data_IF_782565714143
#
_entry.id   IF_782565714143
#
_cell.length_a   1.000
_cell.length_b   1.000
_cell.length_c   1.000
_cell.angle_alpha   90.00
_cell.angle_beta   90.00
_cell.angle_gamma   90.00
#
_symmetry.space_group_name_H-M   'P 1'
#
loop_
_entity.id
_entity.type
_entity.pdbx_description
1 polymer ?
#
# COMPACT_ATOMS: atom_id res chain seq x y z
N UNK A 1 -8.69 16.22 -2.33
CA UNK A 1 -7.52 15.33 -3.85
C UNK A 1 -8.69 15.06 -4.78
N UNK A 2 -9.36 15.40 -5.69
CA UNK A 2 -10.05 14.99 -6.75
C UNK A 2 -9.47 14.01 -8.13
N UNK A 3 -8.37 13.66 -7.73
CA UNK A 3 -7.66 12.71 -8.93
C UNK A 3 -7.25 11.47 -8.32
N UNK A 4 -7.65 10.33 -9.00
CA UNK A 4 -7.21 9.06 -8.75
C UNK A 4 -7.19 8.53 -9.90
N UNK A 5 -6.21 6.98 -10.15
CA UNK A 5 -5.93 6.37 -11.09
C UNK A 5 -7.41 5.24 -11.01
N UNK A 6 -7.86 4.60 -9.92
CA UNK A 6 -8.19 3.46 -9.81
C UNK A 6 -9.18 3.71 -8.12
N UNK A 7 -10.53 3.47 -7.93
CA UNK A 7 -11.12 3.23 -7.06
C UNK A 7 -10.62 1.52 -6.44
N UNK A 8 -10.09 0.97 -7.19
CA UNK A 8 -9.77 -0.75 -7.10
C UNK A 8 -8.56 -1.22 -6.25
N UNK A 9 -8.63 -2.18 -5.31
CA UNK A 9 -7.47 -2.13 -4.35
C UNK A 9 -7.05 -3.64 -4.88
N UNK A 10 -6.45 -3.10 -5.50
CA UNK A 10 -5.56 -4.65 -5.91
C UNK A 10 -3.56 -4.65 -5.55
N UNK A 11 -2.79 -5.73 -5.74
CA UNK A 11 -1.63 -5.79 -5.81
C UNK A 11 -0.75 -5.12 -6.99
N UNK A 12 -0.17 -4.22 -5.92
CA UNK A 12 0.83 -3.61 -7.16
C UNK A 12 2.05 -4.30 -6.58
N UNK A 13 2.86 -5.04 -7.80
CA UNK A 13 4.30 -5.91 -7.27
C UNK A 13 5.01 -5.43 -6.64
N UNK A 14 5.23 -4.18 -6.81
CA UNK A 14 6.29 -3.13 -6.03
C UNK A 14 6.20 -3.25 -4.46
N UNK A 15 4.63 -4.08 -3.90
CA UNK A 15 4.19 -3.61 -2.66
C UNK A 15 5.23 -4.88 -1.95
N UNK A 16 4.83 -6.14 -2.71
CA UNK A 16 5.59 -7.54 -2.63
C UNK A 16 7.47 -7.52 -2.55
N UNK A 17 7.96 -6.73 -3.18
CA UNK A 17 9.65 -6.70 -3.44
C UNK A 17 10.32 -6.35 -2.31
N UNK A 18 9.59 -5.90 -1.41
CA UNK A 18 10.44 -5.11 -0.46
C UNK A 18 11.63 -4.35 -1.02
N UNK A 19 11.22 -3.51 -2.35
CA UNK A 19 12.07 -3.62 -3.24
C UNK A 19 11.99 -2.64 -4.25
N UNK A 20 12.61 -1.02 -3.92
CA UNK A 20 12.26 -0.24 -5.28
C UNK A 20 12.79 -1.12 -6.37
N UNK A 21 12.13 -1.74 -7.52
CA UNK A 21 12.83 -1.06 -8.81
C UNK A 21 13.79 -0.07 -8.77
N UNK A 22 14.69 -0.35 -9.34
CA UNK A 22 15.60 0.91 -8.41
C UNK A 22 15.86 2.36 -8.95
N UNK A 23 15.00 3.29 -8.29
CA UNK A 23 15.28 4.20 -8.62
C UNK A 23 16.67 5.05 -8.23
N UNK A 24 17.22 5.74 -9.04
CA UNK A 24 18.73 6.34 -8.68
C UNK A 24 18.31 7.81 -7.64
N UNK A 25 17.19 7.77 -7.04
CA UNK A 25 16.76 8.77 -6.69
C UNK A 25 16.29 8.25 -4.91
N UNK A 26 16.60 9.17 -3.88
CA UNK A 26 15.60 8.77 -2.42
C UNK A 26 14.47 9.12 -2.38
N UNK A 27 13.60 8.76 -1.44
CA UNK A 27 12.50 9.48 -0.80
C UNK A 27 12.74 11.25 -1.15
N UNK A 28 12.35 12.06 -1.21
CA UNK A 28 12.01 13.72 -0.93
C UNK A 28 12.66 13.81 0.91
N UNK A 29 13.43 14.81 0.52
CA UNK A 29 13.98 15.23 1.62
C UNK A 29 13.47 16.85 1.94
N UNK A 30 12.97 17.00 2.78
CA UNK A 30 12.32 18.91 3.26
C UNK A 30 13.07 19.43 4.21
N UNK A 31 14.33 19.27 4.37
CA UNK A 31 15.08 19.95 5.37
C UNK A 31 15.63 21.54 4.94
N UNK A 32 15.69 22.97 5.71
CA UNK A 32 16.14 24.19 5.55
C UNK A 32 17.32 24.37 5.27
N UNK A 33 18.39 23.38 5.32
CA UNK A 33 19.44 23.33 5.55
C UNK A 33 20.42 22.81 4.15
N UNK A 34 19.70 21.95 3.35
CA UNK A 34 19.39 21.14 2.32
C UNK A 34 18.65 21.80 1.12
N UNK A 35 17.22 22.99 1.19
CA UNK A 35 16.62 23.84 0.52
C UNK A 35 15.93 24.39 0.45
N UNK A 36 16.04 25.72 0.35
CA UNK A 36 15.78 27.15 0.35
C UNK A 36 13.68 27.19 0.14
N UNK A 37 13.62 28.12 0.89
CA UNK A 37 11.88 28.11 0.98
C UNK A 37 11.22 28.41 -0.54
N UNK A 38 11.54 28.38 -1.48
CA UNK A 38 11.47 28.16 -3.14
C UNK A 38 11.64 27.07 -3.82
N UNK A 39 12.47 26.43 -3.22
CA UNK A 39 13.13 25.13 -3.76
C UNK A 39 12.17 24.20 -3.63
N UNK A 40 12.42 23.22 -4.68
CA UNK A 40 12.06 21.70 -4.91
C UNK A 40 12.00 20.52 -3.88
N UNK A 41 11.44 19.78 -3.29
CA UNK A 41 12.11 18.74 -1.98
C UNK A 41 13.27 18.49 -2.80
N UNK A 42 14.09 18.43 -1.71
CA UNK A 42 15.50 17.98 -2.49
C UNK A 42 15.83 16.09 -2.43
N UNK A 43 16.23 15.29 -2.85
CA UNK A 43 16.61 14.06 -2.89
C UNK A 43 18.09 13.68 -3.48
N UNK A 44 18.46 12.73 -2.55
CA UNK A 44 20.06 12.20 -3.09
C UNK A 44 19.32 11.24 -4.38
N UNK A 45 20.55 11.71 -5.34
CA UNK A 45 20.99 10.75 -6.23
C UNK A 45 22.23 9.63 -5.91
N UNK A 46 21.69 8.43 -6.16
CA UNK A 46 22.85 7.07 -5.86
C UNK A 46 23.59 7.10 -7.22
N UNK A 47 24.37 7.40 -7.04
CA UNK A 47 25.49 7.44 -8.59
C UNK A 47 25.98 6.15 -8.70
N UNK A 48 27.02 6.00 -7.52
CA UNK A 48 26.90 4.94 -7.29
C UNK A 48 26.59 3.64 -7.73
N UNK A 49 24.85 3.02 -7.40
CA UNK A 49 24.00 2.35 -8.83
C UNK A 49 23.68 2.51 -10.06
N UNK A 50 24.32 3.33 -10.43
CA UNK A 50 23.62 4.10 -11.59
C UNK A 50 24.43 3.10 -13.40
N UNK A 51 25.43 2.39 -12.85
CA UNK A 51 26.17 1.03 -13.69
C UNK A 51 24.80 -0.15 -13.32
N UNK A 52 23.77 -0.27 -12.51
CA UNK A 52 23.43 -1.56 -12.06
C UNK A 52 21.83 -0.95 -12.69
N UNK A 53 21.23 0.28 -13.05
CA UNK A 53 20.31 0.93 -12.85
C UNK A 53 19.12 0.41 -14.11
N UNK A 54 18.25 -0.30 -13.69
CA UNK A 54 17.12 -0.57 -14.37
C UNK A 54 15.79 0.62 -14.46
N UNK A 55 15.70 1.18 -13.98
CA UNK A 55 14.64 2.39 -14.24
C UNK A 55 14.06 2.76 -15.43
N UNK A 56 14.67 2.61 -16.45
CA UNK A 56 14.53 3.30 -17.82
C UNK A 56 13.69 1.60 -18.85
N UNK A 57 14.28 0.72 -17.93
CA UNK A 57 14.29 -0.68 -18.82
C UNK A 57 12.98 -0.90 -17.91
N UNK A 58 12.32 -0.67 -17.10
CA UNK A 58 11.21 -0.75 -16.60
C UNK A 58 10.33 0.06 -17.40
N UNK A 59 10.61 1.17 -17.22
CA UNK A 59 9.64 2.57 -18.17
C UNK A 59 8.88 1.89 -19.21
N UNK A 60 10.01 1.63 -19.86
CA UNK A 60 9.97 1.23 -21.44
C UNK A 60 9.07 -0.25 -21.46
N UNK A 61 9.47 -1.25 -20.92
CA UNK A 61 8.81 -2.47 -20.59
C UNK A 61 6.95 -1.70 -20.33
N UNK A 62 7.16 -1.24 -19.43
CA UNK A 62 5.30 -0.93 -19.15
C UNK A 62 4.67 -0.04 -20.23
N UNK A 63 5.90 1.25 -20.97
CA UNK A 63 5.42 1.99 -21.73
C UNK A 63 5.47 1.66 -23.05
N UNK A 64 5.57 0.05 -23.44
CA UNK A 64 5.41 -0.49 -24.73
C UNK A 64 3.88 -0.95 -24.69
N UNK A 65 3.78 -1.10 -23.22
CA UNK A 65 1.63 -1.54 -23.53
C UNK A 65 1.16 -0.82 -23.74
N UNK A 66 1.23 1.05 -23.56
CA UNK A 66 0.14 1.54 -23.55
C UNK A 66 -0.36 1.95 -25.35
N UNK A 67 0.27 1.52 -26.24
CA UNK A 67 -0.32 1.67 -27.77
C UNK A 67 -1.45 0.39 -27.69
N UNK A 68 -1.40 -0.51 -26.81
CA UNK A 68 -2.50 -1.92 -26.56
C UNK A 68 -3.63 -1.24 -25.55
N UNK A 69 -3.73 -0.34 -25.27
CA UNK A 69 -4.75 -0.07 -24.43
C UNK A 69 -5.33 1.64 -24.45
N UNK A 70 -4.50 2.48 -25.46
CA UNK A 70 -4.87 3.59 -25.54
C UNK A 70 -6.17 3.98 -25.61
N UNK A 71 -6.93 3.27 -26.42
CA UNK A 71 -8.01 3.86 -27.29
C UNK A 71 -9.28 3.51 -25.75
N UNK A 72 -8.99 2.36 -25.24
CA UNK A 72 -9.69 1.76 -24.41
C UNK A 72 -10.28 2.91 -23.41
N UNK A 73 -8.29 3.01 -23.05
CA UNK A 73 -8.25 3.88 -21.65
C UNK A 73 -8.97 5.53 -21.85
N UNK A 74 -8.68 5.84 -22.78
CA UNK A 74 -9.55 6.98 -23.51
C UNK A 74 -10.77 7.01 -23.12
N UNK A 75 -11.79 5.56 -24.03
CA UNK A 75 -13.02 5.51 -23.72
C UNK A 75 -13.83 5.22 -22.15
N UNK A 76 -12.49 4.71 -21.17
CA UNK A 76 -13.23 4.75 -19.84
C UNK A 76 -13.09 6.29 -19.04
N UNK A 77 -11.99 6.35 -19.68
CA UNK A 77 -11.82 8.11 -19.18
C UNK A 77 -13.03 9.05 -19.40
N UNK A 78 -13.14 9.10 -20.46
CA UNK A 78 -14.58 9.75 -20.89
C UNK A 78 -15.79 9.56 -20.08
N UNK A 79 -15.91 8.12 -19.99
CA UNK A 79 -17.23 7.55 -19.16
C UNK A 79 -17.33 7.83 -17.73
N UNK A 80 -15.51 7.52 -17.16
CA UNK A 80 -15.42 8.38 -15.35
C UNK A 80 -15.71 9.77 -15.08
N UNK A 81 -15.60 10.36 -16.12
CA UNK A 81 -15.54 11.98 -15.99
C UNK A 81 -16.73 12.10 -16.10
N UNK A 82 -17.83 11.50 -16.75
CA UNK A 82 -19.31 11.59 -17.20
C UNK A 82 -19.90 11.31 -15.46
N UNK A 83 -19.41 10.49 -14.52
CA UNK A 83 -19.94 10.00 -13.55
C UNK A 83 -19.99 11.14 -12.41
N UNK A 84 -20.45 10.69 -11.36
CA UNK A 84 -20.20 11.37 -10.03
C UNK A 84 -18.84 10.97 -9.13
N UNK A 85 -17.72 12.22 -8.89
CA UNK A 85 -16.46 11.86 -8.80
C UNK A 85 -16.22 12.53 -7.61
N UNK A 86 -17.70 12.84 -6.95
CA UNK A 86 -17.12 13.26 -5.31
C UNK A 86 -16.79 12.62 -4.33
N UNK A 87 -16.21 12.91 -3.72
CA UNK A 87 -15.20 11.98 -2.35
C UNK A 87 -16.60 11.42 -1.41
N UNK A 88 -16.78 10.25 -1.34
CA UNK A 88 -17.77 9.38 -0.66
C UNK A 88 -17.34 9.38 1.12
N UNK A 89 -15.71 9.43 1.27
CA UNK A 89 -15.39 9.03 2.56
C UNK A 89 -15.41 7.58 3.06
N UNK A 90 -16.02 6.89 2.22
CA UNK A 90 -15.71 5.56 2.75
C UNK A 90 -14.73 4.66 3.53
N UNK A 91 -13.51 4.92 2.94
CA UNK A 91 -12.56 4.12 3.35
C UNK A 91 -11.99 5.21 4.71
N UNK A 92 -12.26 6.43 5.02
CA UNK A 92 -12.25 6.85 6.30
C UNK A 92 -12.68 6.33 7.37
N UNK A 93 -14.38 6.58 6.43
CA UNK A 93 -14.91 5.96 8.18
C UNK A 93 -15.44 4.58 8.08
N UNK A 94 -14.50 3.38 7.33
CA UNK A 94 -14.14 2.04 7.75
C UNK A 94 -13.03 2.45 8.73
N UNK A 95 -12.18 2.93 8.41
CA UNK A 95 -10.79 3.19 8.95
C UNK A 95 -10.94 3.53 10.64
N UNK A 96 -11.84 4.75 10.62
CA UNK A 96 -12.37 5.40 12.05
C UNK A 96 -12.94 3.73 12.55
N UNK A 97 -14.12 3.61 11.99
CA UNK A 97 -15.11 2.51 12.46
C UNK A 97 -13.97 1.14 12.81
N UNK A 98 -13.26 0.51 12.10
CA UNK A 98 -12.20 -0.50 12.53
C UNK A 98 -11.41 -0.17 13.49
N UNK A 99 -11.03 1.28 13.57
CA UNK A 99 -10.46 1.52 14.85
C UNK A 99 -10.74 1.53 16.29
N UNK A 100 -12.35 1.82 16.42
CA UNK A 100 -13.42 1.48 17.89
C UNK A 100 -13.82 0.34 17.69
N UNK A 101 -14.27 -0.47 16.83
CA UNK A 101 -14.68 -1.47 16.82
C UNK A 101 -13.68 -2.63 17.61
N UNK A 102 -11.95 -2.80 17.41
CA UNK A 102 -11.38 -3.40 17.67
C UNK A 102 -10.43 -2.97 18.86
N UNK A 103 -11.26 -2.00 19.54
CA UNK A 103 -10.21 -1.16 20.63
C UNK A 103 -9.02 -0.59 20.06
N UNK A 104 -8.29 -0.29 19.43
CA UNK A 104 -7.66 0.13 18.69
C UNK A 104 -6.95 1.46 19.35
N UNK A 105 -8.10 2.54 18.84
CA UNK A 105 -8.32 4.01 19.65
C UNK A 105 -6.77 4.42 18.82
N UNK A 106 -5.92 4.10 17.68
CA UNK A 106 -5.52 5.07 16.64
C UNK A 106 -5.45 4.43 15.33
N UNK A 107 -6.07 5.55 14.24
CA UNK A 107 -6.48 5.44 13.45
C UNK A 107 -4.89 5.00 12.54
N UNK A 108 -3.64 5.72 12.51
CA UNK A 108 -2.05 4.77 12.20
C UNK A 108 -2.18 3.55 12.40
N UNK A 109 -2.70 2.74 12.96
CA UNK A 109 -2.55 1.16 13.38
C UNK A 109 -3.29 0.53 12.35
N UNK A 110 -4.18 1.34 11.32
CA UNK A 110 -5.05 0.43 10.48
C UNK A 110 -4.53 0.86 9.35
N UNK A 111 -4.04 0.05 8.54
CA UNK A 111 -3.48 -0.07 7.15
C UNK A 111 -4.09 -0.48 5.89
N UNK A 112 -5.30 -0.12 5.54
CA UNK A 112 -6.04 -0.37 4.36
C UNK A 112 -5.20 -0.34 3.15
N UNK A 113 -5.71 -1.41 2.54
CA UNK A 113 -5.06 -1.73 1.30
C UNK A 113 -4.48 -2.64 0.91
N UNK A 114 -4.54 -3.65 -0.15
CA UNK A 114 -3.30 -5.02 -0.18
C UNK A 114 -1.81 -4.50 0.12
N UNK A 115 -1.75 -3.74 -0.54
CA UNK A 115 0.09 -3.18 -0.61
C UNK A 115 0.40 -2.88 0.83
N UNK A 116 -0.71 -2.36 1.87
CA UNK A 116 -0.23 -1.93 3.02
C UNK A 116 -0.56 -2.82 3.73
N UNK A 117 -1.07 -3.71 3.54
CA UNK A 117 -1.55 -5.07 4.76
C UNK A 117 0.01 -6.36 4.42
N UNK A 118 0.36 -5.59 3.31
CA UNK A 118 1.55 -6.69 2.92
C UNK A 118 2.76 -6.22 3.53
N UNK A 119 2.97 -4.97 4.00
CA UNK A 119 3.48 -4.16 4.50
C UNK A 119 3.57 -4.42 5.63
N UNK A 120 2.45 -4.38 6.38
CA UNK A 120 2.39 -5.06 7.64
C UNK A 120 3.10 -5.98 8.52
N UNK A 121 2.12 -6.90 6.91
CA UNK A 121 3.03 -8.56 7.26
C UNK A 121 4.31 -8.67 7.12
N UNK A 122 5.54 -7.90 6.47
CA UNK A 122 6.40 -7.92 6.53
C UNK A 122 7.06 -7.14 7.57
N UNK A 123 6.73 -5.81 7.47
CA UNK A 123 7.89 -5.06 8.31
C UNK A 123 7.19 -4.08 9.84
N UNK A 124 6.34 -5.54 10.40
CA UNK A 124 5.36 -4.46 11.36
C UNK A 124 5.52 -5.69 11.98
N UNK A 125 4.75 -5.64 13.41
CA UNK A 125 4.01 -6.38 14.35
C UNK A 125 2.46 -6.51 13.96
N UNK A 126 2.26 -7.65 13.35
CA UNK A 126 0.58 -7.75 12.84
C UNK A 126 -0.28 -8.13 13.69
N UNK A 127 -1.41 -8.12 14.26
CA UNK A 127 -2.19 -8.86 14.77
C UNK A 127 -2.98 -9.11 14.20
N UNK A 128 -3.67 -8.51 13.38
CA UNK A 128 -5.18 -9.71 12.67
C UNK A 128 -5.43 -8.42 10.96
N UNK A 129 -5.70 -9.45 10.07
CA UNK A 129 -5.87 -8.74 8.60
C UNK A 129 -7.58 -9.23 8.91
N UNK A 130 -8.23 -8.02 8.26
CA UNK A 130 -9.75 -8.34 7.83
C UNK A 130 -9.64 -8.04 6.35
N UNK A 131 -9.89 -9.60 5.75
CA UNK A 131 -10.49 -9.35 4.91
C UNK A 131 -12.12 -9.36 4.06
N UNK A 132 -12.26 -7.93 3.32
CA UNK A 132 -13.04 -8.33 2.31
C UNK A 132 -14.60 -10.01 2.20
N UNK A 133 -15.00 -9.63 2.43
CA UNK A 133 -16.64 -10.77 1.82
C UNK A 133 -15.72 -11.71 0.59
N UNK A 134 -15.61 -12.31 0.43
CA UNK A 134 -15.64 -12.60 -1.33
C UNK A 134 -14.05 -12.49 -1.84
N UNK A 135 -13.12 -11.48 -1.22
CA UNK A 135 -11.46 -11.44 -1.92
C UNK A 135 -11.41 -12.78 -2.47
N UNK A 136 -10.69 -11.96 -3.40
CA UNK A 136 -10.25 -13.20 -4.85
C UNK A 136 -8.61 -13.31 -4.95
N UNK A 137 -8.11 -13.61 -5.53
CA UNK A 137 -6.66 -13.72 -5.57
C UNK A 137 -5.49 -12.83 -5.36
N UNK A 138 -6.11 -11.08 -5.50
CA UNK A 138 -5.42 -10.59 -5.08
C UNK A 138 -4.97 -10.56 -3.42
N UNK A 139 -5.62 -11.51 -2.61
CA UNK A 139 -5.28 -11.41 -1.47
C UNK A 139 -4.58 -12.80 -0.91
N UNK A 140 -4.38 -13.84 -2.12
CA UNK A 140 -3.37 -14.99 -1.57
C UNK A 140 -2.11 -14.82 -1.18
N UNK A 141 -1.40 -14.00 -1.06
CA UNK A 141 0.27 -13.67 -0.93
C UNK A 141 -0.19 -13.01 0.43
N UNK A 142 -1.21 -12.59 0.90
CA UNK A 142 -1.77 -11.70 2.35
C UNK A 142 -2.11 -13.11 3.32
N UNK A 143 -2.86 -13.82 2.61
CA UNK A 143 -3.53 -15.45 3.20
C UNK A 143 -1.91 -15.90 3.47
N UNK A 144 -1.31 -16.21 2.63
CA UNK A 144 0.08 -16.57 3.09
C UNK A 144 0.61 -16.60 4.03
N UNK A 145 0.97 -15.11 4.05
CA UNK A 145 1.91 -14.12 4.89
C UNK A 145 1.41 -14.46 6.79
N UNK A 146 -0.08 -14.56 6.27
CA UNK A 146 -0.67 -14.40 7.79
C UNK A 146 -0.35 -16.02 8.11
N UNK A 147 -0.58 -16.67 7.47
CA UNK A 147 -0.22 -17.85 8.08
C UNK A 147 1.18 -18.24 8.72
N UNK A 148 2.21 -17.97 7.67
CA UNK A 148 3.31 -18.24 8.17
C UNK A 148 3.85 -16.97 9.17
N UNK A 149 2.67 -15.83 9.41
CA UNK A 149 3.13 -15.16 10.88
C UNK A 149 2.15 -15.86 12.24
N UNK A 150 1.38 -16.82 11.80
CA UNK A 150 0.41 -17.11 13.22
C UNK A 150 -0.87 -15.57 13.16
N UNK A 151 -1.27 -15.20 12.29
CA UNK A 151 -2.08 -14.34 11.89
C UNK A 151 -3.05 -14.06 11.85
N UNK A 152 -4.39 -13.83 12.76
CA UNK A 152 -6.03 -14.01 11.81
C UNK A 152 -5.85 -13.57 10.93
N UNK A 153 -6.55 -13.96 9.75
CA UNK A 153 -7.69 -13.55 8.84
C UNK A 153 -8.72 -13.48 8.97
N UNK A 154 -9.71 -12.63 9.03
CA UNK A 154 -10.98 -12.58 9.30
C UNK A 154 -12.39 -11.60 8.50
N UNK A 155 -13.18 -12.70 7.78
CA UNK A 155 -13.55 -12.04 6.55
C UNK A 155 -14.66 -10.72 7.16
N UNK A 156 -14.76 -10.30 6.93
CA UNK A 156 -16.00 -8.84 7.05
C UNK A 156 -16.77 -8.25 5.92
N UNK A 157 -17.65 -8.09 6.29
CA UNK A 157 -18.58 -7.62 5.48
C UNK A 157 -18.59 -5.82 5.08
N UNK A 158 -19.35 -5.52 3.93
CA UNK A 158 -19.00 -4.21 3.80
C UNK A 158 -17.41 -3.07 3.76
N UNK A 159 -16.43 -3.58 3.60
CA UNK A 159 -14.85 -3.29 3.98
C UNK A 159 -14.65 -2.59 2.02
N UNK A 160 -14.57 -1.08 2.30
CA UNK A 160 -14.23 -0.67 1.19
C UNK A 160 -13.07 -0.99 0.40
N UNK A 161 -11.84 -1.94 1.12
CA UNK A 161 -10.74 -1.98 0.57
C UNK A 161 -10.98 -3.96 0.37
N UNK A 162 -9.89 -4.38 -0.49
CA UNK A 162 -9.87 -5.94 -0.32
C UNK A 162 -9.64 -6.54 0.82
N UNK A 163 -8.49 -6.38 1.74
CA UNK A 163 -8.28 -5.82 3.41
C UNK A 163 -7.61 -4.97 3.93
N UNK A 164 -7.34 -5.12 5.07
CA UNK A 164 -7.11 -4.14 5.83
C UNK A 164 -6.10 -4.92 7.03
N UNK A 165 -5.12 -4.32 7.21
CA UNK A 165 -4.06 -4.82 7.86
C UNK A 165 -4.14 -4.45 9.26
N UNK A 166 -4.43 -4.84 10.34
CA UNK A 166 -3.71 -4.60 11.90
C UNK A 166 -2.86 -4.67 12.41
N UNK A 167 -2.11 -3.28 13.00
CA UNK A 167 -0.60 -3.08 13.76
C UNK A 167 -1.05 -3.50 15.03
N UNK A 168 -0.12 -4.21 16.30
CA UNK A 168 -0.84 -4.58 17.74
C UNK A 168 0.05 -2.83 18.10
N UNK A 169 -1.23 -2.71 18.81
CA UNK A 169 -0.92 -1.32 19.59
C UNK A 169 -0.09 -1.06 20.89
N UNK A 170 0.06 -2.55 21.63
CA UNK A 170 1.21 -2.54 22.49
C UNK A 170 2.60 -2.78 21.82
N UNK A 171 2.49 -3.27 21.04
CA UNK A 171 4.15 -4.07 20.52
C UNK A 171 4.83 -3.19 19.37
N UNK A 172 6.07 -2.35 19.83
CA UNK A 172 6.71 -2.13 18.51
C UNK A 172 7.71 -2.77 17.81
N UNK A 173 8.40 -2.54 16.85
CA UNK A 173 9.09 -3.85 15.79
C UNK A 173 9.30 -4.65 16.45
N UNK A 174 10.41 -4.08 17.66
CA UNK A 174 11.25 -5.75 18.22
C UNK A 174 10.56 -6.18 19.43
N UNK A 175 9.40 -6.38 18.85
CA UNK A 175 8.42 -7.33 19.99
C UNK A 175 8.14 -8.71 19.19
N UNK A 176 8.48 -8.80 17.76
CA UNK A 176 8.34 -9.74 17.29
C UNK A 176 9.42 -10.80 17.64
N UNK A 177 9.83 -11.86 17.78
CA UNK A 177 11.07 -13.07 17.67
C UNK A 177 11.42 -12.75 16.37
N UNK A 178 12.79 -13.30 16.20
CA UNK A 178 13.42 -13.65 15.19
C UNK A 178 12.94 -14.70 14.37
N UNK A 179 11.76 -15.38 14.48
CA UNK A 179 11.07 -16.00 13.64
C UNK A 179 9.59 -15.35 12.42
N UNK A 180 9.97 -14.03 13.32
CA UNK A 180 8.93 -13.11 12.94
C UNK A 180 7.22 -13.32 13.03
N UNK A 181 7.51 -14.39 14.00
CA UNK A 181 5.47 -14.52 14.36
C UNK A 181 5.02 -13.50 14.94
N UNK A 182 3.53 -14.05 14.82
CA UNK A 182 2.86 -12.67 15.74
C UNK A 182 2.79 -13.31 17.20
N UNK A 183 3.01 -11.73 18.24
CA UNK A 183 3.29 -11.85 19.69
C UNK A 183 2.27 -12.78 20.34
N UNK A 184 2.83 -14.17 21.07
CA UNK A 184 1.38 -14.86 21.48
C UNK A 184 1.22 -13.66 22.74
N UNK A 185 -0.43 -13.33 22.78
CA UNK A 185 -0.87 -13.01 23.98
C UNK A 185 -0.88 -14.06 24.97
#
# INVERSE_FOLDING_TARGET
>A
MRTYGTREDFLIPSACLNSTVSGLISRTVLRADLVGPDDFHGAKFYRELAGTDVSVAFLDAVSARFPEVADAACAQAKELLATDRSPTWEGWAAVERISEEYAIHDVNLVKPGVGETTRVMLRRVPWKVLARAGAGSDLDHVRLLAEQRGVPVEEVDGLPYTCVGLIHPKYTRGATGADGKAVSV
#
